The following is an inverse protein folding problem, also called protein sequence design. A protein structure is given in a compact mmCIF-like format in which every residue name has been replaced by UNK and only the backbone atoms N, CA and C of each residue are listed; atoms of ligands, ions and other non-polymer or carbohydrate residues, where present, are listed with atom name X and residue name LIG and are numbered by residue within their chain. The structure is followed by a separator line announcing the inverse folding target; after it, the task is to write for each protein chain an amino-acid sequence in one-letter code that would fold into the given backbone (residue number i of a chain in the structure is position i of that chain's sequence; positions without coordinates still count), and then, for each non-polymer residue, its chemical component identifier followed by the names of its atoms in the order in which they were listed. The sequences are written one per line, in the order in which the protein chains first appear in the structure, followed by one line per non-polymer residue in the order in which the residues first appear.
data_IF_613881022922
#
_entry.id   IF_613881022922
#
_cell.length_a   1.000
_cell.length_b   1.000
_cell.length_c   1.000
_cell.angle_alpha   90.00
_cell.angle_beta   90.00
_cell.angle_gamma   90.00
#
_symmetry.space_group_name_H-M   'P 1'
#
loop_
_entity.id
_entity.type
_entity.pdbx_description
1 polymer ?
#
# COMPACT_ATOMS: atom_id res chain seq x y z
N UNK A 1 24.44 -2.88 -1.54
CA UNK A 1 23.79 -3.62 -1.02
C UNK A 1 23.80 -2.82 0.22
N UNK A 2 22.48 -2.12 0.18
CA UNK A 2 21.91 -0.96 1.44
C UNK A 2 22.02 -1.32 3.07
N UNK A 3 22.09 -0.25 3.72
CA UNK A 3 22.31 -0.09 5.27
C UNK A 3 21.29 0.92 5.30
N UNK A 4 21.09 0.28 6.80
CA UNK A 4 20.35 1.05 8.00
C UNK A 4 20.74 1.39 8.85
N UNK A 5 21.11 2.88 9.62
CA UNK A 5 21.54 3.77 10.87
C UNK A 5 20.33 3.89 11.87
N UNK A 6 20.47 3.09 13.32
CA UNK A 6 19.49 3.46 14.20
C UNK A 6 20.30 4.18 15.40
N UNK A 7 19.45 5.78 15.47
CA UNK A 7 20.24 6.46 16.38
C UNK A 7 18.96 6.88 16.98
N UNK A 8 19.06 7.32 18.26
CA UNK A 8 18.22 8.21 19.07
C UNK A 8 18.25 9.76 18.47
N UNK A 9 17.28 9.99 17.67
CA UNK A 9 16.49 11.58 17.69
C UNK A 9 17.62 12.39 19.13
N UNK A 10 17.46 13.75 18.49
CA UNK A 10 17.47 14.42 20.03
C UNK A 10 16.25 15.12 20.93
N UNK A 11 15.50 14.53 20.60
CA UNK A 11 14.23 14.49 21.59
C UNK A 11 14.24 12.76 22.02
N UNK A 12 14.86 12.01 21.79
CA UNK A 12 15.35 10.88 22.34
C UNK A 12 14.53 9.83 21.58
N UNK A 13 13.87 10.09 21.00
CA UNK A 13 13.06 9.01 20.27
C UNK A 13 13.87 7.83 19.21
N UNK A 14 13.63 7.03 18.99
CA UNK A 14 14.25 5.73 18.23
C UNK A 14 14.35 6.76 16.48
N UNK A 15 15.08 7.16 16.33
CA UNK A 15 15.39 7.63 14.29
C UNK A 15 16.03 6.42 13.86
N UNK A 16 15.64 6.65 12.21
CA UNK A 16 16.80 6.16 11.70
C UNK A 16 16.43 6.55 9.88
N UNK A 17 17.95 6.39 9.57
CA UNK A 17 18.21 6.35 8.24
C UNK A 17 18.92 5.45 7.55
N UNK A 18 18.53 5.16 5.89
CA UNK A 18 18.62 4.14 5.41
C UNK A 18 19.48 5.05 4.12
N UNK A 19 20.67 3.95 3.70
CA UNK A 19 22.04 4.88 2.79
C UNK A 19 22.28 3.71 2.49
N UNK A 20 22.77 3.97 0.81
CA UNK A 20 22.99 2.59 -0.27
C UNK A 20 24.53 1.96 -0.35
N UNK A 21 25.26 2.73 0.95
CA UNK A 21 26.71 1.70 0.74
C UNK A 21 26.95 2.12 2.39
N UNK A 22 27.99 0.96 2.55
CA UNK A 22 28.37 0.82 4.15
C UNK A 22 29.40 1.90 4.39
N UNK A 23 29.94 2.54 3.43
CA UNK A 23 30.77 4.13 3.22
C UNK A 23 29.93 4.87 4.03
N UNK A 24 29.01 5.47 3.35
CA UNK A 24 27.81 6.42 3.91
C UNK A 24 27.21 6.15 5.22
N UNK A 25 27.12 4.97 5.93
CA UNK A 25 26.82 4.24 6.85
C UNK A 25 27.20 4.83 7.99
N UNK A 26 29.09 4.56 7.65
CA UNK A 26 30.33 4.91 8.36
C UNK A 26 30.14 6.52 8.51
N UNK A 27 30.32 7.46 7.29
CA UNK A 27 30.35 8.80 7.63
C UNK A 27 29.28 9.03 8.45
N UNK A 28 28.17 8.82 8.38
CA UNK A 28 26.54 8.91 8.85
C UNK A 28 27.00 9.03 10.71
N UNK A 29 27.35 7.51 11.01
CA UNK A 29 28.06 7.32 12.35
C UNK A 29 28.62 8.42 12.82
N UNK A 30 29.96 8.74 12.01
CA UNK A 30 31.46 9.95 12.57
C UNK A 30 30.47 11.25 12.71
N UNK A 31 29.53 11.41 12.02
CA UNK A 31 28.40 12.71 12.20
C UNK A 31 27.84 12.94 13.27
N UNK A 32 27.03 11.49 13.27
CA UNK A 32 26.22 11.75 14.43
C UNK A 32 27.21 11.44 15.95
N UNK A 33 28.46 10.92 16.08
CA UNK A 33 29.43 10.89 17.17
C UNK A 33 29.50 12.45 17.67
N UNK A 34 30.40 12.78 15.81
CA UNK A 34 31.42 13.98 16.43
C UNK A 34 30.80 15.37 16.90
N UNK A 35 29.47 15.72 15.52
CA UNK A 35 28.72 16.26 16.00
C UNK A 35 27.11 16.57 17.01
N UNK A 36 26.75 15.78 16.41
CA UNK A 36 25.68 15.34 17.23
C UNK A 36 25.17 14.94 19.10
N UNK A 37 26.63 14.42 19.13
CA UNK A 37 26.72 14.08 20.33
C UNK A 37 26.43 12.78 20.58
N UNK A 38 25.58 11.94 19.82
CA UNK A 38 25.03 10.95 19.87
C UNK A 38 25.98 9.68 20.01
N UNK A 39 25.71 8.72 20.94
CA UNK A 39 26.34 8.39 22.03
C UNK A 39 26.46 6.64 21.65
N UNK A 40 24.93 6.45 21.38
CA UNK A 40 24.68 4.84 20.78
C UNK A 40 24.05 5.03 19.42
N UNK A 41 24.68 4.36 18.48
CA UNK A 41 24.07 4.13 16.77
C UNK A 41 24.42 2.67 16.50
N UNK A 42 23.74 2.30 15.50
CA UNK A 42 24.19 1.03 15.08
C UNK A 42 23.65 0.99 13.52
N UNK A 43 24.36 -0.01 13.01
CA UNK A 43 24.21 0.09 11.22
C UNK A 43 24.06 -1.44 11.08
N UNK A 44 23.35 -1.73 10.20
CA UNK A 44 22.45 -3.27 9.92
C UNK A 44 22.14 -2.96 8.16
N UNK A 45 23.05 -4.41 7.88
CA UNK A 45 22.79 -4.36 6.55
C UNK A 45 21.55 -4.57 5.95
N UNK A 46 20.60 -4.17 4.59
CA UNK A 46 19.28 -4.54 4.40
C UNK A 46 19.31 -5.24 3.72
N UNK A 47 18.56 -7.02 3.99
CA UNK A 47 18.49 -8.07 3.16
C UNK A 47 16.99 -8.11 2.51
N UNK A 48 16.93 -8.13 1.50
CA UNK A 48 15.07 -8.54 0.97
C UNK A 48 15.03 -10.32 1.35
N UNK A 49 13.78 -10.12 1.85
CA UNK A 49 12.96 -11.44 2.09
C UNK A 49 12.01 -11.42 1.30
N UNK A 50 12.01 -13.05 0.47
CA UNK A 50 10.95 -12.94 -0.32
C UNK A 50 9.70 -13.35 0.04
N UNK A 51 8.99 -12.69 0.27
CA UNK A 51 7.59 -13.33 0.39
C UNK A 51 6.35 -13.95 -0.44
N UNK A 52 5.71 -15.05 0.08
CA UNK A 52 4.88 -15.21 -0.85
C UNK A 52 3.35 -15.90 -0.05
N UNK A 53 2.35 -14.91 -0.29
CA UNK A 53 0.75 -15.61 -0.01
C UNK A 53 0.12 -16.03 -0.27
N UNK A 54 -0.41 -17.08 0.26
CA UNK A 54 -1.56 -18.04 0.11
C UNK A 54 -2.71 -17.93 1.21
N UNK A 55 -3.65 -18.05 0.01
CA UNK A 55 -4.70 -17.86 0.99
C UNK A 55 -5.06 -19.16 1.20
N UNK A 56 -5.68 -19.54 2.54
CA UNK A 56 -5.93 -21.12 2.41
C UNK A 56 -7.58 -21.03 3.11
N UNK A 57 -8.29 -21.40 3.03
CA UNK A 57 -9.95 -21.51 3.49
C UNK A 57 -10.52 -22.93 3.89
N UNK A 58 -10.96 -22.40 5.39
CA UNK A 58 -11.02 -24.09 6.19
C UNK A 58 -12.85 -24.11 6.09
N UNK A 59 -12.89 -24.77 5.13
CA UNK A 59 -14.52 -25.05 5.18
C UNK A 59 -14.79 -26.04 5.79
N UNK A 60 -15.54 -26.19 7.25
CA UNK A 60 -16.20 -27.01 8.03
C UNK A 60 -17.46 -27.10 7.61
N UNK A 61 -17.97 -28.49 6.78
CA UNK A 61 -19.16 -28.67 6.39
C UNK A 61 -20.23 -29.62 7.76
N UNK A 62 -21.20 -29.23 8.36
CA UNK A 62 -21.66 -29.76 9.42
C UNK A 62 -22.11 -31.52 8.77
N UNK A 63 -22.22 -32.31 8.89
CA UNK A 63 -22.71 -33.79 8.67
C UNK A 63 -24.35 -33.79 8.27
N UNK A 64 -25.06 -32.81 8.80
CA UNK A 64 -26.52 -32.96 8.26
C UNK A 64 -27.21 -31.77 7.08
N UNK A 65 -26.01 -31.29 6.35
CA UNK A 65 -26.33 -30.52 5.37
C UNK A 65 -26.71 -32.22 4.07
N UNK A 66 -28.05 -32.49 4.36
CA UNK A 66 -28.29 -33.79 3.20
C UNK A 66 -28.56 -32.77 2.39
N UNK A 67 -28.26 -32.38 1.41
CA UNK A 67 -28.68 -32.12 -0.19
C UNK A 67 -29.66 -32.79 -0.94
N UNK A 68 -30.58 -32.94 -1.24
CA UNK A 68 -31.56 -33.52 -1.90
C UNK A 68 -30.37 -33.98 -3.43
N UNK A 69 -30.39 -35.21 -3.33
CA UNK A 69 -29.85 -35.51 -4.77
C UNK A 69 -30.37 -35.38 -6.07
N UNK A 70 -29.63 -34.56 -6.29
CA UNK A 70 -30.39 -33.61 -7.82
C UNK A 70 -29.59 -34.69 -8.94
N UNK A 71 -30.97 -35.54 -8.85
CA UNK A 71 -30.84 -36.75 -9.84
C UNK A 71 -30.07 -36.03 -11.28
N UNK A 72 -28.61 -36.75 -11.88
CA UNK A 72 -27.98 -36.47 -13.51
C UNK A 72 -28.74 -37.50 -13.84
N UNK A 73 -29.36 -36.19 -14.75
CA UNK A 73 -30.38 -36.46 -15.85
C UNK A 73 -28.96 -37.69 -16.53
N UNK A 74 -29.55 -38.55 -16.84
CA UNK A 74 -29.12 -39.34 -17.79
C UNK A 74 -28.48 -38.50 -19.31
N UNK A 75 -27.49 -38.89 -19.74
CA UNK A 75 -27.08 -38.17 -21.16
C UNK A 75 -27.64 -38.64 -21.93
N UNK A 76 -28.81 -37.97 -22.85
CA UNK A 76 -29.78 -38.36 -23.92
C UNK A 76 -28.83 -38.36 -24.42
N UNK A 77 -28.11 -39.20 -25.65
CA UNK A 77 -27.38 -39.21 -26.80
C UNK A 77 -27.03 -38.34 -27.59
N UNK A 78 -26.33 -37.62 -27.78
CA UNK A 78 -26.34 -36.52 -29.19
C UNK A 78 -25.90 -37.12 -29.99
N UNK A 79 -26.65 -37.60 -30.58
CA UNK A 79 -26.04 -37.38 -32.51
C UNK A 79 -25.19 -36.35 -33.12
N UNK A 80 -23.73 -36.93 -33.59
CA UNK A 80 -23.26 -35.58 -33.88
C UNK A 80 -23.52 -35.26 -35.02
N UNK A 81 -24.31 -34.18 -34.86
CA UNK A 81 -24.44 -32.82 -35.91
C UNK A 81 -23.30 -33.17 -36.88
N UNK A 82 -23.36 -33.09 -38.09
CA UNK A 82 -21.97 -33.04 -39.01
C UNK A 82 -22.54 -31.70 -39.40
N UNK A 83 -21.41 -30.29 -39.38
CA UNK A 83 -21.46 -29.60 -39.76
C UNK A 83 -20.13 -29.11 -40.61
N UNK A 84 -19.61 -29.29 -41.85
CA UNK A 84 -18.76 -28.64 -42.45
C UNK A 84 -19.31 -28.28 -43.86
N UNK A 85 -18.58 -27.67 -44.46
CA UNK A 85 -18.13 -25.75 -43.88
C UNK A 85 -18.97 -25.52 -45.47
N UNK A 86 -18.95 -24.31 -45.15
CA UNK A 86 -18.28 -23.25 -45.98
C UNK A 86 -19.22 -21.64 -46.38
N UNK A 87 -17.96 -20.40 -46.30
CA UNK A 87 -18.41 -18.75 -46.21
C UNK A 87 -19.83 -18.35 -46.19
N UNK A 88 -19.35 -17.42 -45.43
CA UNK A 88 -19.25 -15.94 -46.14
C UNK A 88 -18.81 -14.78 -45.89
N UNK A 89 -17.80 -13.81 -45.62
CA UNK A 89 -17.42 -12.66 -45.08
C UNK A 89 -18.41 -11.87 -45.27
N UNK A 90 -19.21 -11.19 -44.38
CA UNK A 90 -19.87 -9.29 -44.13
C UNK A 90 -18.79 -8.47 -43.89
N UNK A 91 -18.18 -7.83 -44.40
CA UNK A 91 -17.54 -6.68 -43.64
C UNK A 91 -18.44 -5.91 -43.44
N UNK A 92 -18.63 -5.74 -42.02
CA UNK A 92 -19.75 -4.46 -41.85
C UNK A 92 -18.94 -2.99 -41.23
N UNK A 93 -18.24 -2.05 -41.72
CA UNK A 93 -17.66 -1.41 -40.86
C UNK A 93 -18.61 0.34 -40.78
N UNK A 94 -18.53 0.50 -39.73
CA UNK A 94 -19.21 1.72 -39.16
C UNK A 94 -18.47 2.11 -37.55
N UNK A 95 -17.73 2.68 -37.69
CA UNK A 95 -17.14 3.56 -36.29
C UNK A 95 -18.14 4.96 -36.86
N UNK A 96 -18.19 5.69 -35.84
CA UNK A 96 -17.89 5.92 -34.15
C UNK A 96 -19.10 6.32 -33.63
N UNK A 97 -19.37 6.88 -32.41
CA UNK A 97 -19.64 7.67 -31.33
C UNK A 97 -19.60 6.75 -30.05
N UNK A 98 -18.68 6.85 -29.44
CA UNK A 98 -18.50 7.11 -27.74
C UNK A 98 -18.97 8.63 -27.06
N UNK A 99 -20.03 8.54 -26.51
CA UNK A 99 -20.37 9.99 -25.73
C UNK A 99 -19.62 10.39 -24.55
N UNK A 100 -19.48 11.62 -24.29
CA UNK A 100 -19.32 12.32 -23.45
C UNK A 100 -18.30 11.44 -22.10
N UNK A 101 -16.79 11.92 -22.07
CA UNK A 101 -16.60 12.49 -20.61
C UNK A 101 -16.76 13.82 -20.60
N UNK A 102 -17.59 13.90 -19.10
CA UNK A 102 -17.89 15.36 -19.22
C UNK A 102 -16.33 15.76 -17.77
N UNK A 103 -15.80 17.22 -18.83
CA UNK A 103 -14.62 17.45 -17.92
C UNK A 103 -15.32 18.61 -16.68
N UNK A 104 -15.71 18.18 -15.47
CA UNK A 104 -15.90 19.17 -14.37
C UNK A 104 -14.00 19.82 -14.67
N UNK A 105 -13.95 20.87 -15.13
CA UNK A 105 -13.45 22.22 -14.25
C UNK A 105 -13.81 22.45 -12.58
N UNK A 106 -12.59 22.18 -11.93
CA UNK A 106 -12.73 23.40 -10.90
C UNK A 106 -11.86 24.31 -11.23
N UNK A 107 -11.78 25.68 -12.06
CA UNK A 107 -10.93 26.95 -11.58
C UNK A 107 -11.51 27.44 -10.16
N UNK A 108 -9.81 27.72 -9.62
CA UNK A 108 -10.21 28.44 -8.25
C UNK A 108 -8.78 28.13 -7.33
N UNK A 109 -8.11 29.33 -7.72
CA UNK A 109 -7.14 29.04 -6.66
C UNK A 109 -7.37 29.52 -4.96
N UNK A 110 -6.53 28.97 -4.22
CA UNK A 110 -5.72 29.23 -2.70
C UNK A 110 -5.63 28.16 -1.73
N UNK A 111 -4.46 27.55 -1.87
CA UNK A 111 -4.27 27.10 -0.70
C UNK A 111 -3.08 26.54 -0.73
N UNK A 112 -1.53 27.95 -0.97
CA UNK A 112 -0.07 27.86 -1.01
C UNK A 112 0.20 27.83 0.47
N UNK A 113 -0.62 28.30 1.38
CA UNK A 113 -0.22 28.85 2.70
C UNK A 113 -0.46 27.93 3.70
N UNK A 114 0.04 26.99 3.95
CA UNK A 114 -0.14 25.61 4.71
C UNK A 114 1.46 24.73 5.26
N UNK A 115 2.42 24.88 5.02
CA UNK A 115 3.50 24.38 5.26
C UNK A 115 4.64 25.33 6.32
N UNK A 116 4.06 26.70 6.42
CA UNK A 116 5.38 27.36 7.67
C UNK A 116 4.63 27.60 8.73
N UNK A 117 4.34 27.08 9.60
CA UNK A 117 4.83 27.60 10.99
C UNK A 117 4.30 26.22 12.13
N UNK A 118 5.73 25.87 12.79
CA UNK A 118 5.19 25.03 13.93
C UNK A 118 6.76 25.09 14.41
N UNK A 119 7.25 25.99 14.83
CA UNK A 119 8.45 26.47 15.19
C UNK A 119 8.60 27.78 16.38
N UNK A 120 8.34 27.76 17.58
CA UNK A 120 8.84 28.94 18.48
C UNK A 120 8.35 29.48 19.27
N UNK A 121 8.64 28.85 20.64
CA UNK A 121 8.60 29.87 21.50
C UNK A 121 7.00 30.84 22.47
N UNK A 122 6.89 30.26 23.35
CA UNK A 122 7.01 30.21 24.68
C UNK A 122 6.45 31.86 25.13
N UNK A 123 5.06 31.82 25.70
CA UNK A 123 4.77 33.07 26.69
C UNK A 123 3.23 32.40 27.56
N UNK A 124 3.80 31.81 28.70
CA UNK A 124 3.80 32.50 29.95
C UNK A 124 2.36 32.15 30.47
N UNK A 125 2.51 31.59 31.99
CA UNK A 125 1.13 31.63 33.13
C UNK A 125 -0.36 31.04 33.24
N UNK A 126 -0.75 30.73 34.23
CA UNK A 126 -1.98 29.50 34.53
C UNK A 126 -2.83 30.25 34.48
N UNK A 127 -4.13 29.62 34.12
CA UNK A 127 -5.49 30.11 34.35
C UNK A 127 -5.89 28.77 35.25
N UNK A 128 -6.28 28.74 36.64
CA UNK A 128 -6.91 27.94 37.25
C UNK A 128 -8.37 27.67 36.98
N UNK A 129 -8.08 26.24 37.06
CA UNK A 129 -9.72 25.16 36.76
C UNK A 129 -9.81 24.53 37.92
N UNK A 130 -10.31 24.94 38.93
CA UNK A 130 -10.93 24.67 39.99
C UNK A 130 -12.59 24.32 39.69
N UNK A 131 -12.91 23.36 39.74
CA UNK A 131 -13.98 23.15 40.27
C UNK A 131 -14.34 21.59 39.30
N UNK A 132 -14.38 20.68 40.64
CA UNK A 132 -15.53 19.33 40.63
C UNK A 132 -15.96 18.97 41.66
N UNK A 133 -16.99 19.69 42.80
CA UNK A 133 -17.30 18.43 43.91
C UNK A 133 -18.08 17.55 43.12
#
# INVERSE_FOLDING_TARGET
MEHVVFFPAPDGTPAFRRVPSLEEAVRLVEHLRNVDGVASASVHALTEVPLAFRAYYKVEVPAEASVPAQQVAEPVGLEPIVVEPEHEVAEVVETPALALVEDVQPDGEQDEELLAASNGHSQAAPASLGFFA
#
